data_IF_181224800554
#
_entry.id   IF_181224800554
#
_cell.length_a   1.000
_cell.length_b   1.000
_cell.length_c   1.000
_cell.angle_alpha   90.00
_cell.angle_beta   90.00
_cell.angle_gamma   90.00
#
_symmetry.space_group_name_H-M   'P 1'
#
loop_
_entity.id
_entity.type
_entity.pdbx_description
1 polymer ?
#
# COMPACT_ATOMS: atom_id res chain seq x y z
N UNK A 1 17.96 26.47 -12.83
CA UNK A 1 17.77 25.75 -14.23
C UNK A 1 16.57 24.76 -13.60
N UNK A 2 15.47 25.05 -13.53
CA UNK A 2 14.33 23.98 -13.66
C UNK A 2 14.70 22.65 -14.18
N UNK A 3 14.58 21.73 -13.33
CA UNK A 3 14.85 20.28 -14.14
C UNK A 3 13.59 19.78 -15.03
N UNK A 4 14.16 19.21 -16.25
CA UNK A 4 12.97 18.54 -17.16
C UNK A 4 12.23 17.54 -15.92
N UNK A 5 10.87 17.63 -16.43
CA UNK A 5 10.20 16.64 -15.60
C UNK A 5 10.48 14.90 -15.71
N UNK A 6 11.25 14.86 -17.17
CA UNK A 6 11.66 13.02 -17.34
C UNK A 6 13.35 13.38 -16.38
N UNK A 7 13.66 14.63 -15.65
CA UNK A 7 15.22 14.32 -15.31
C UNK A 7 14.60 14.02 -13.92
N UNK A 8 13.44 14.72 -13.61
CA UNK A 8 13.29 14.40 -11.74
C UNK A 8 12.54 13.56 -11.63
N UNK A 9 12.16 12.53 -13.13
CA UNK A 9 11.67 11.27 -12.49
C UNK A 9 12.73 10.29 -12.70
N UNK A 10 14.07 10.45 -13.69
CA UNK A 10 14.88 9.49 -13.64
C UNK A 10 15.73 9.45 -12.12
N UNK A 11 15.86 10.81 -11.54
CA UNK A 11 16.07 10.59 -10.27
C UNK A 11 15.35 10.17 -9.05
N UNK A 12 14.01 10.33 -9.33
CA UNK A 12 13.07 9.76 -8.21
C UNK A 12 13.63 8.00 -8.18
N UNK A 13 13.18 7.26 -9.52
CA UNK A 13 13.36 6.18 -10.23
C UNK A 13 14.87 5.64 -9.29
N UNK A 14 15.60 6.55 -9.64
CA UNK A 14 17.16 6.04 -9.39
C UNK A 14 17.22 6.09 -7.49
N UNK A 15 16.77 6.90 -6.77
CA UNK A 15 16.36 6.81 -5.67
C UNK A 15 16.14 5.18 -5.13
N UNK A 16 14.48 5.07 -5.65
CA UNK A 16 13.56 3.99 -5.53
C UNK A 16 14.28 2.72 -5.56
N UNK A 17 15.10 2.40 -6.85
CA UNK A 17 15.82 1.11 -7.14
C UNK A 17 16.83 0.95 -7.07
N UNK A 18 17.78 2.23 -6.42
CA UNK A 18 19.72 1.92 -6.03
C UNK A 18 19.73 2.29 -5.20
N UNK A 19 19.00 3.48 -4.17
CA UNK A 19 18.94 3.97 -2.72
C UNK A 19 18.18 2.97 -1.98
N UNK A 20 17.23 2.18 -2.48
CA UNK A 20 16.02 1.71 -1.49
C UNK A 20 15.00 2.52 -1.04
N UNK A 21 14.80 3.68 -1.67
CA UNK A 21 13.47 4.38 -1.12
C UNK A 21 12.16 3.57 -1.36
N UNK A 22 11.45 4.23 -0.54
CA UNK A 22 9.52 3.86 -0.83
C UNK A 22 9.02 5.14 -2.17
N UNK A 23 8.58 4.42 -2.98
CA UNK A 23 8.14 5.02 -4.18
C UNK A 23 7.46 6.58 -3.88
N UNK A 24 6.69 6.37 -2.72
CA UNK A 24 5.31 7.66 -2.60
C UNK A 24 6.49 8.81 -1.71
N UNK A 25 7.49 8.03 -0.84
CA UNK A 25 8.30 8.77 -0.06
C UNK A 25 9.51 9.58 -1.28
N UNK A 26 9.61 8.85 -1.64
CA UNK A 26 10.83 9.19 -3.22
C UNK A 26 10.33 10.37 -3.74
N UNK A 27 8.86 10.23 -4.00
CA UNK A 27 8.09 11.28 -5.19
C UNK A 27 7.51 12.19 -4.31
N UNK A 28 7.18 12.19 -3.11
CA UNK A 28 6.44 13.55 -2.46
C UNK A 28 7.80 14.45 -2.09
N UNK A 29 8.96 13.99 -1.90
CA UNK A 29 10.23 14.24 -1.76
C UNK A 29 10.54 15.31 -3.31
N UNK A 30 10.65 14.79 -4.53
CA UNK A 30 10.81 15.00 -5.85
C UNK A 30 10.28 16.19 -6.00
N UNK A 31 8.57 16.14 -5.43
CA UNK A 31 7.56 17.07 -6.03
C UNK A 31 7.17 18.46 -5.14
N UNK A 32 7.67 18.23 -4.09
CA UNK A 32 7.96 19.29 -3.21
C UNK A 32 7.61 20.64 -3.48
N UNK A 33 9.01 21.26 -4.08
CA UNK A 33 9.10 22.33 -5.14
C UNK A 33 8.78 22.71 -6.67
N UNK A 34 8.09 21.40 -7.01
CA UNK A 34 7.61 21.14 -8.21
C UNK A 34 6.12 22.08 -8.53
N UNK A 35 6.20 22.96 -9.22
CA UNK A 35 4.45 23.45 -9.79
C UNK A 35 3.73 22.77 -10.51
N UNK A 36 4.63 22.26 -11.60
CA UNK A 36 3.90 22.03 -13.02
C UNK A 36 4.31 20.75 -13.27
N UNK A 37 3.64 20.08 -14.03
CA UNK A 37 4.08 18.13 -14.44
C UNK A 37 3.77 17.41 -13.46
N UNK A 38 3.37 17.61 -12.41
CA UNK A 38 3.61 16.69 -11.36
C UNK A 38 2.71 15.80 -11.64
N UNK A 39 1.83 15.69 -12.05
CA UNK A 39 1.00 14.18 -12.55
C UNK A 39 1.82 13.46 -13.71
N UNK A 40 2.58 14.33 -14.40
CA UNK A 40 3.45 13.43 -15.75
C UNK A 40 4.42 12.73 -14.92
N UNK A 41 5.15 13.12 -14.23
CA UNK A 41 6.51 12.41 -12.96
C UNK A 41 6.24 11.41 -12.24
N UNK A 42 4.72 12.19 -11.72
CA UNK A 42 3.94 10.84 -10.70
C UNK A 42 3.92 9.13 -11.85
N UNK A 43 2.99 9.73 -13.08
CA UNK A 43 2.75 8.63 -14.11
C UNK A 43 4.10 8.07 -14.40
N UNK A 44 5.23 8.35 -15.11
CA UNK A 44 6.61 8.29 -14.83
C UNK A 44 6.76 7.49 -14.00
N UNK A 45 7.20 8.20 -12.65
CA UNK A 45 7.92 6.97 -12.18
C UNK A 45 6.79 5.69 -11.59
N UNK A 46 5.45 6.01 -11.06
CA UNK A 46 4.51 4.77 -10.82
C UNK A 46 4.64 3.70 -11.74
N UNK A 47 4.48 4.25 -13.35
CA UNK A 47 4.14 3.62 -14.43
C UNK A 47 5.36 2.55 -14.59
N UNK A 48 6.85 3.17 -14.44
CA UNK A 48 7.94 2.12 -14.77
C UNK A 48 8.15 1.28 -13.59
N UNK A 49 8.41 1.99 -11.86
CA UNK A 49 7.73 1.10 -11.13
C UNK A 49 6.67 -0.16 -11.07
N UNK A 50 5.37 0.01 -11.81
CA UNK A 50 4.94 -1.01 -12.05
C UNK A 50 5.05 -1.54 -13.52
N UNK A 51 6.00 -1.48 -14.22
CA UNK A 51 6.25 -2.23 -15.67
C UNK A 51 7.63 -2.94 -15.27
N UNK A 52 8.54 -2.20 -14.83
CA UNK A 52 9.94 -2.53 -14.94
C UNK A 52 9.89 -3.81 -15.43
N UNK A 53 9.75 -5.17 -15.25
CA UNK A 53 9.78 -6.47 -15.75
C UNK A 53 9.81 -6.37 -17.13
N UNK A 54 8.43 -5.90 -17.36
CA UNK A 54 8.10 -5.57 -19.06
C UNK A 54 9.41 -4.95 -19.44
N UNK A 55 9.18 -3.90 -19.44
CA UNK A 55 10.13 -2.98 -20.26
C UNK A 55 12.08 -3.46 -19.71
N UNK A 56 12.57 -4.11 -18.87
CA UNK A 56 13.10 -4.74 -19.01
C UNK A 56 13.58 -6.04 -19.50
N UNK A 57 12.06 -6.84 -20.31
CA UNK A 57 12.47 -7.99 -21.30
C UNK A 57 12.71 -7.11 -22.70
N UNK A 58 11.79 -5.96 -23.09
CA UNK A 58 11.97 -5.01 -24.23
C UNK A 58 13.49 -4.86 -24.23
N UNK A 59 14.06 -4.07 -23.47
CA UNK A 59 15.44 -3.25 -23.25
C UNK A 59 16.40 -4.43 -23.69
N UNK A 60 16.19 -5.71 -23.02
CA UNK A 60 17.18 -6.78 -22.98
C UNK A 60 17.15 -7.47 -24.35
N UNK A 61 15.90 -7.31 -24.90
CA UNK A 61 15.57 -8.26 -26.27
C UNK A 61 16.45 -7.22 -26.98
N UNK A 62 16.73 -6.22 -26.86
CA UNK A 62 17.09 -5.08 -28.59
C UNK A 62 18.91 -4.39 -27.99
N UNK A 63 19.19 -4.44 -26.66
CA UNK A 63 20.33 -3.91 -25.87
C UNK A 63 21.31 -5.21 -25.87
N UNK A 64 22.25 -5.02 -26.32
CA UNK A 64 23.44 -5.85 -25.93
C UNK A 64 24.74 -5.55 -24.77
N UNK A 65 24.92 -6.18 -23.98
CA UNK A 65 25.74 -5.65 -22.85
C UNK A 65 25.39 -4.96 -21.79
N UNK A 66 26.23 -4.42 -21.07
CA UNK A 66 26.28 -3.93 -19.69
C UNK A 66 26.08 -2.17 -19.66
N UNK A 67 24.40 -1.92 -19.67
CA UNK A 67 24.15 -0.63 -19.26
C UNK A 67 24.44 -0.24 -18.16
N UNK A 68 24.90 0.90 -17.97
CA UNK A 68 25.01 2.00 -16.65
C UNK A 68 23.66 2.13 -15.91
N UNK A 69 23.64 2.28 -15.23
CA UNK A 69 22.00 2.42 -14.29
C UNK A 69 21.29 3.49 -14.65
N UNK A 70 21.74 4.48 -14.80
CA UNK A 70 21.05 6.02 -15.07
C UNK A 70 20.52 5.75 -16.45
N UNK A 71 21.36 5.36 -17.37
CA UNK A 71 20.96 4.75 -18.92
C UNK A 71 20.06 4.17 -18.93
N UNK A 72 19.82 3.06 -18.05
CA UNK A 72 18.73 2.05 -18.36
C UNK A 72 17.52 2.73 -17.82
N UNK A 73 17.79 3.58 -16.63
CA UNK A 73 16.37 4.29 -16.07
C UNK A 73 16.12 5.19 -17.19
N UNK A 74 16.56 5.75 -18.21
CA UNK A 74 16.18 6.51 -19.44
C UNK A 74 15.55 5.43 -20.50
N UNK A 75 15.78 4.53 -20.49
CA UNK A 75 15.56 3.24 -21.48
C UNK A 75 14.11 2.82 -21.04
N UNK A 76 14.13 2.72 -19.70
CA UNK A 76 12.70 2.51 -18.82
C UNK A 76 11.88 3.39 -19.32
N UNK A 77 12.16 4.77 -18.90
CA UNK A 77 11.19 6.02 -19.80
C UNK A 77 10.91 5.86 -21.00
N UNK A 78 11.66 5.73 -21.70
CA UNK A 78 11.47 5.81 -22.75
C UNK A 78 10.54 4.68 -23.11
N UNK A 79 10.65 3.60 -23.29
CA UNK A 79 9.78 2.53 -23.23
C UNK A 79 8.23 2.69 -22.72
N UNK A 80 8.35 2.86 -21.18
CA UNK A 80 7.00 3.30 -21.02
C UNK A 80 6.35 4.11 -21.45
N UNK A 81 6.58 4.73 -22.03
CA UNK A 81 6.03 6.15 -23.25
C UNK A 81 5.68 5.73 -23.99
N UNK A 82 6.65 4.67 -24.31
CA UNK A 82 6.22 4.17 -26.38
C UNK A 82 5.03 3.19 -26.28
N UNK A 83 5.39 2.59 -24.43
CA UNK A 83 4.14 0.65 -24.45
C UNK A 83 2.77 1.49 -23.65
N UNK A 84 2.87 2.19 -22.80
CA UNK A 84 1.61 2.51 -21.73
C UNK A 84 0.90 4.06 -21.73
N UNK A 85 1.60 4.69 -23.21
CA UNK A 85 1.15 6.62 -22.81
C UNK A 85 0.80 6.84 -24.11
N UNK A 86 -0.54 6.85 -24.38
CA UNK A 86 -1.25 6.71 -25.65
C UNK A 86 -0.81 8.50 -26.14
N UNK A 87 -1.12 9.18 -25.01
CA UNK A 87 -1.01 10.70 -25.35
C UNK A 87 0.56 11.12 -25.60
N UNK A 88 1.71 10.43 -25.70
CA UNK A 88 2.91 11.11 -25.92
C UNK A 88 2.96 10.43 -26.88
N UNK A 89 3.59 11.14 -28.41
CA UNK A 89 3.88 10.97 -29.70
C UNK A 89 4.91 9.92 -29.44
N UNK A 90 5.21 8.76 -29.58
CA UNK A 90 6.58 7.70 -30.39
C UNK A 90 7.84 8.61 -30.29
N UNK A 91 7.90 9.54 -31.27
CA UNK A 91 9.29 10.91 -31.99
C UNK A 91 9.38 11.29 -30.85
N UNK A 92 8.48 12.13 -29.73
CA UNK A 92 8.64 13.07 -28.80
C UNK A 92 9.20 11.83 -27.65
N UNK A 93 8.85 10.53 -27.46
CA UNK A 93 9.36 10.05 -26.11
C UNK A 93 11.00 9.78 -26.59
N UNK A 94 11.01 9.04 -27.51
CA UNK A 94 12.58 9.19 -28.29
C UNK A 94 13.54 10.08 -28.51
N UNK A 95 12.91 11.38 -29.31
CA UNK A 95 13.90 12.04 -28.57
C UNK A 95 14.32 12.99 -27.41
N UNK A 96 13.35 12.88 -26.62
CA UNK A 96 13.53 13.28 -24.95
C UNK A 96 14.25 12.54 -24.48
N UNK A 97 14.13 11.21 -24.42
CA UNK A 97 14.91 10.06 -23.72
C UNK A 97 16.91 10.24 -24.52
N UNK A 98 16.57 10.68 -25.86
CA UNK A 98 18.03 11.20 -26.17
C UNK A 98 18.17 12.38 -25.26
N UNK A 99 17.49 13.60 -25.33
CA UNK A 99 17.85 14.34 -24.87
C UNK A 99 18.35 14.25 -23.25
N UNK A 100 17.28 13.35 -22.55
CA UNK A 100 17.97 13.20 -21.18
C UNK A 100 19.13 12.60 -21.14
N UNK A 101 19.92 11.49 -21.70
CA UNK A 101 21.02 10.83 -21.99
C UNK A 101 21.93 11.88 -21.75
N UNK A 102 21.32 13.21 -22.99
CA UNK A 102 23.06 14.32 -22.86
C UNK A 102 22.94 15.00 -21.93
N UNK A 103 21.50 15.87 -21.04
CA UNK A 103 20.98 16.08 -19.90
C UNK A 103 22.45 15.29 -18.78
N UNK A 104 22.32 13.75 -18.15
CA UNK A 104 22.64 13.11 -17.52
C UNK A 104 24.39 12.84 -17.82
N UNK A 105 24.98 13.65 -18.52
CA UNK A 105 26.69 13.95 -19.59
C UNK A 105 26.72 12.05 -20.04
N UNK A 106 25.96 11.28 -20.76
CA UNK A 106 26.33 10.18 -20.94
C UNK A 106 25.70 10.01 -22.19
N UNK A 107 26.52 11.15 -23.50
CA UNK A 107 26.37 11.80 -24.73
C UNK A 107 26.61 9.87 -25.23
N UNK A 108 28.02 9.21 -25.02
CA UNK A 108 28.19 8.07 -25.63
C UNK A 108 26.80 7.23 -25.96
N UNK A 109 25.98 6.65 -25.17
CA UNK A 109 24.88 5.95 -24.99
C UNK A 109 23.82 6.82 -25.81
N UNK A 110 23.64 7.78 -26.70
CA UNK A 110 22.59 8.40 -27.12
C UNK A 110 22.56 7.68 -28.57
N UNK A 111 23.27 6.87 -29.26
CA UNK A 111 23.18 6.39 -30.53
C UNK A 111 22.42 4.80 -29.86
N UNK A 112 22.83 4.52 -28.79
CA UNK A 112 22.07 3.13 -28.25
C UNK A 112 20.68 3.39 -28.20
N UNK A 113 20.32 4.62 -27.05
CA UNK A 113 19.06 5.05 -26.56
C UNK A 113 18.01 5.07 -27.65
N UNK A 114 18.30 5.63 -28.77
CA UNK A 114 17.75 6.00 -30.12
C UNK A 114 17.44 4.48 -30.61
N UNK A 115 18.11 3.72 -30.76
CA UNK A 115 18.29 2.38 -31.89
C UNK A 115 17.49 1.28 -31.16
N UNK A 116 17.64 1.47 -29.71
CA UNK A 116 16.98 0.15 -28.61
C UNK A 116 15.20 1.11 -28.63
N UNK A 117 14.70 2.09 -28.61
CA UNK A 117 13.43 2.77 -28.62
C UNK A 117 12.71 2.96 -30.02
N UNK A 118 13.81 2.97 -31.07
CA UNK A 118 12.80 2.79 -32.59
C UNK A 118 12.63 1.15 -32.41
N UNK A 119 13.46 0.22 -31.91
CA UNK A 119 12.93 -1.76 -32.06
C UNK A 119 11.83 -1.49 -31.13
N UNK A 120 11.71 -1.08 -30.10
CA UNK A 120 10.65 -1.31 -29.38
C UNK A 120 9.64 -0.47 -29.83
N UNK A 121 9.67 0.25 -30.22
CA UNK A 121 8.74 0.95 -31.07
C UNK A 121 8.07 0.76 -32.29
N UNK A 122 8.53 -0.67 -32.76
CA UNK A 122 8.23 -1.35 -33.65
C UNK A 122 7.88 -2.74 -33.22
N UNK A 123 8.54 -3.19 -32.04
CA UNK A 123 7.82 -4.47 -31.71
C UNK A 123 7.20 -4.18 -30.35
N UNK A 124 5.51 -3.32 -30.28
CA UNK A 124 4.60 -3.45 -28.82
C UNK A 124 4.65 -4.53 -28.48
N UNK A 125 4.40 -6.26 -28.94
CA UNK A 125 3.79 -6.90 -28.73
C UNK A 125 4.29 -7.81 -26.98
N UNK A 126 3.59 -7.48 -26.10
CA UNK A 126 4.22 -8.19 -24.59
C UNK A 126 3.68 -9.15 -25.16
N UNK A 127 4.87 -10.46 -24.49
CA UNK A 127 4.88 -11.98 -24.47
C UNK A 127 3.39 -12.33 -23.53
N UNK A 128 3.13 -13.53 -23.28
CA UNK A 128 1.96 -13.78 -22.83
C UNK A 128 2.54 -14.61 -21.35
N UNK A 129 3.93 -14.56 -21.22
CA UNK A 129 4.47 -14.50 -19.87
C UNK A 129 3.92 -14.11 -19.13
N UNK A 130 3.69 -14.67 -18.06
CA UNK A 130 3.06 -13.58 -17.07
C UNK A 130 3.56 -13.08 -16.25
N UNK A 131 4.51 -13.14 -15.88
CA UNK A 131 6.04 -12.59 -15.37
C UNK A 131 5.82 -11.58 -16.05
N UNK A 132 6.41 -11.40 -17.38
CA UNK A 132 6.82 -10.16 -18.66
C UNK A 132 5.14 -9.38 -18.11
N UNK A 133 4.27 -10.03 -18.49
CA UNK A 133 2.64 -9.72 -18.71
C UNK A 133 2.45 -9.13 -18.32
N UNK A 134 2.42 -9.04 -16.42
CA UNK A 134 2.08 -8.48 -15.22
C UNK A 134 2.96 -7.30 -14.73
N UNK A 135 4.03 -7.88 -14.90
CA UNK A 135 5.10 -7.32 -14.61
C UNK A 135 5.65 -8.08 -12.91
N UNK A 136 5.69 -8.74 -12.44
CA UNK A 136 5.55 -9.89 -11.28
C UNK A 136 6.63 -10.13 -10.70
N UNK A 137 7.75 -10.16 -10.43
CA UNK A 137 8.72 -11.88 -10.42
C UNK A 137 8.12 -12.71 -10.80
N UNK A 138 9.04 -13.81 -10.95
CA UNK A 138 8.62 -15.48 -11.02
C UNK A 138 8.60 -15.72 -9.87
N UNK A 139 9.20 -15.66 -8.84
CA UNK A 139 9.63 -16.44 -7.68
C UNK A 139 8.14 -15.86 -6.94
N UNK A 140 7.73 -14.76 -6.74
CA UNK A 140 6.79 -14.35 -6.50
C UNK A 140 5.21 -14.60 -7.15
N UNK A 141 5.21 -14.77 -8.19
CA UNK A 141 3.88 -16.06 -9.26
C UNK A 141 4.36 -17.21 -8.52
N UNK A 142 5.00 -17.58 -8.54
CA UNK A 142 5.25 -19.59 -7.83
C UNK A 142 5.02 -19.49 -6.93
N UNK A 143 5.28 -18.98 -5.52
CA UNK A 143 5.19 -18.96 -4.42
C UNK A 143 3.30 -18.67 -4.45
N UNK A 144 2.51 -18.07 -5.13
CA UNK A 144 1.33 -17.87 -4.91
C UNK A 144 0.44 -18.29 -5.48
N UNK A 145 1.33 -19.13 -6.94
CA UNK A 145 0.76 -20.38 -7.23
C UNK A 145 0.56 -21.63 -6.46
N UNK A 146 1.71 -21.88 -5.91
CA UNK A 146 1.85 -22.76 -5.03
C UNK A 146 0.91 -22.74 -3.65
N UNK A 147 1.04 -21.56 -3.22
CA UNK A 147 -0.29 -21.30 -1.76
C UNK A 147 -1.51 -21.06 -2.13
N UNK A 148 -2.16 -20.17 -3.12
CA UNK A 148 -3.24 -20.30 -2.88
C UNK A 148 -4.21 -20.97 -4.38
N UNK A 149 -3.45 -21.56 -5.43
CA UNK A 149 -3.74 -22.39 -6.58
C UNK A 149 -3.91 -21.70 -7.93
N UNK A 150 -3.74 -21.89 -9.28
CA UNK A 150 -3.78 -21.62 -10.78
C UNK A 150 -5.06 -20.80 -10.51
N UNK A 151 -5.92 -21.09 -10.21
CA UNK A 151 -7.39 -20.36 -10.45
C UNK A 151 -7.24 -18.97 -9.76
N UNK A 152 -7.13 -18.82 -8.35
CA UNK A 152 -7.05 -17.75 -7.97
C UNK A 152 -6.08 -16.77 -8.33
N UNK A 153 -4.99 -17.49 -8.89
CA UNK A 153 -4.00 -16.22 -8.79
C UNK A 153 -4.48 -16.04 -10.67
N UNK A 154 -4.95 -16.36 -11.58
CA UNK A 154 -5.85 -16.27 -12.71
C UNK A 154 -6.71 -15.13 -12.35
N UNK A 155 -7.15 -15.47 -11.29
CA UNK A 155 -8.82 -14.23 -10.88
C UNK A 155 -7.79 -12.99 -10.61
N UNK A 156 -6.81 -12.85 -9.61
CA UNK A 156 -6.18 -11.52 -9.09
C UNK A 156 -5.35 -11.18 -10.07
N UNK A 157 -4.44 -11.73 -10.30
CA UNK A 157 -3.33 -11.26 -11.29
C UNK A 157 -3.70 -9.85 -12.02
N UNK A 158 -3.93 -10.09 -12.84
CA UNK A 158 -4.59 -9.32 -13.89
C UNK A 158 -5.07 -8.03 -13.09
N UNK A 159 -5.63 -7.92 -11.93
CA UNK A 159 -5.87 -6.70 -11.36
C UNK A 159 -4.32 -5.89 -10.79
N UNK A 160 -3.43 -6.67 -10.43
CA UNK A 160 -2.49 -6.38 -9.67
C UNK A 160 -1.35 -4.89 -10.76
N UNK A 161 -1.89 -4.14 -11.60
CA UNK A 161 -1.62 -2.99 -12.26
C UNK A 161 -2.92 -2.31 -12.46
N UNK A 162 -3.93 -2.63 -11.65
CA UNK A 162 -5.16 -1.95 -11.98
C UNK A 162 -4.69 -0.33 -10.95
N UNK A 163 -5.59 0.76 -11.41
CA UNK A 163 -5.36 1.59 -10.12
C UNK A 163 -5.98 1.04 -9.47
N UNK A 164 -5.08 1.38 -7.81
CA UNK A 164 -6.03 1.20 -6.73
C UNK A 164 -7.31 2.28 -6.16
N UNK A 165 -8.28 1.75 -5.98
CA UNK A 165 -9.59 2.17 -5.80
C UNK A 165 -9.28 3.32 -3.97
N UNK A 166 -9.62 4.18 -4.31
CA UNK A 166 -9.77 5.33 -2.71
C UNK A 166 -11.02 5.59 -2.50
N UNK A 167 -10.94 5.08 -1.37
CA UNK A 167 -12.20 5.33 -0.40
C UNK A 167 -11.87 6.17 0.59
N UNK A 168 -12.70 6.94 0.82
CA UNK A 168 -12.99 8.16 1.58
C UNK A 168 -14.18 7.45 2.63
N UNK A 169 -14.01 7.42 3.70
CA UNK A 169 -14.97 6.61 5.37
C UNK A 169 -15.23 7.95 5.87
N UNK A 170 -16.57 8.38 5.79
CA UNK A 170 -17.26 9.64 6.10
C UNK A 170 -16.93 9.55 7.99
N UNK A 171 -16.87 10.79 8.75
CA UNK A 171 -16.62 10.91 9.60
C UNK A 171 -18.54 10.88 10.21
N UNK A 172 -18.87 9.80 11.04
CA UNK A 172 -19.95 9.86 11.12
C UNK A 172 -20.64 10.58 12.36
N UNK A 173 -19.87 11.38 13.07
CA UNK A 173 -20.26 12.61 13.94
C UNK A 173 -20.43 13.75 13.09
N UNK A 174 -20.13 13.51 11.72
CA UNK A 174 -20.61 14.82 11.17
C UNK A 174 -21.57 14.79 9.59
N UNK A 175 -21.12 14.03 9.30
CA UNK A 175 -21.46 13.26 7.98
C UNK A 175 -21.83 11.95 7.29
N UNK A 176 -22.59 11.84 6.72
CA UNK A 176 -22.97 10.55 5.81
C UNK A 176 -22.36 10.50 4.80
N UNK A 177 -22.56 9.39 3.88
CA UNK A 177 -21.79 9.00 2.68
C UNK A 177 -22.23 9.76 1.27
N UNK A 178 -23.66 10.22 1.44
CA UNK A 178 -24.27 10.94 0.69
C UNK A 178 -23.96 12.11 0.85
N UNK A 179 -24.12 13.05 1.68
CA UNK A 179 -23.51 13.77 2.58
C UNK A 179 -21.91 15.10 2.38
N UNK A 180 -21.30 13.63 2.24
CA UNK A 180 -19.81 13.65 1.97
C UNK A 180 -19.36 13.97 0.76
N UNK A 181 -20.32 12.94 0.01
CA UNK A 181 -20.43 13.24 -1.78
C UNK A 181 -20.36 14.82 -2.12
N UNK A 182 -21.78 15.38 -1.44
CA UNK A 182 -21.76 16.88 -1.88
C UNK A 182 -20.89 17.65 -0.93
N UNK A 183 -20.30 17.53 -0.49
CA UNK A 183 -18.98 18.66 0.08
C UNK A 183 -17.90 18.15 -0.45
N UNK A 184 -17.56 16.97 -1.49
CA UNK A 184 -16.47 16.62 -2.06
C UNK A 184 -17.22 17.32 -3.24
N UNK A 185 -17.80 17.34 -3.62
CA UNK A 185 -18.06 17.60 -5.18
C UNK A 185 -18.53 19.42 -4.93
N UNK A 186 -18.97 20.00 -3.92
CA UNK A 186 -18.39 21.41 -3.91
C UNK A 186 -16.44 21.68 -3.93
N UNK A 187 -16.10 20.99 -3.41
CA UNK A 187 -14.49 20.57 -3.71
C UNK A 187 -13.86 20.48 -5.26
N UNK A 188 -14.42 20.28 -5.78
CA UNK A 188 -14.52 19.88 -7.33
C UNK A 188 -13.59 18.11 -7.52
N UNK A 189 -14.22 17.28 -6.38
CA UNK A 189 -14.04 16.00 -6.29
C UNK A 189 -15.09 15.21 -6.74
N UNK A 190 -14.78 14.23 -7.73
CA UNK A 190 -15.82 13.38 -8.29
C UNK A 190 -15.71 12.02 -7.35
N UNK A 191 -17.00 10.96 -7.21
CA UNK A 191 -16.78 9.93 -6.59
C UNK A 191 -18.19 9.24 -6.49
N UNK A 192 -18.31 8.22 -5.88
CA UNK A 192 -19.79 7.70 -5.98
C UNK A 192 -20.08 7.05 -4.54
N UNK A 193 -21.14 7.60 -4.17
CA UNK A 193 -21.53 7.18 -2.57
C UNK A 193 -22.02 5.62 -2.28
N UNK A 194 -21.68 4.74 -1.22
CA UNK A 194 -22.15 3.77 -0.70
C UNK A 194 -22.15 4.07 0.54
N UNK A 195 -22.98 2.79 1.00
CA UNK A 195 -23.30 2.92 2.89
C UNK A 195 -22.50 3.61 3.01
N UNK A 196 -21.27 3.09 3.65
CA UNK A 196 -20.22 3.35 4.40
C UNK A 196 -18.92 4.07 4.32
N UNK A 197 -18.83 4.29 2.44
CA UNK A 197 -17.78 5.11 2.38
C UNK A 197 -18.30 5.40 0.90
N UNK A 198 -17.35 6.52 0.52
CA UNK A 198 -17.24 7.05 -1.30
C UNK A 198 -15.77 6.53 -2.09
N UNK A 199 -16.53 6.16 -3.06
CA UNK A 199 -15.33 6.04 -3.89
C UNK A 199 -15.08 7.17 -4.60
N UNK A 200 -13.35 7.27 -4.31
CA UNK A 200 -12.98 8.58 -5.35
C UNK A 200 -13.32 8.03 -7.12
N UNK A 201 -13.20 8.86 -7.13
CA UNK A 201 -12.93 9.52 -9.18
C UNK A 201 -11.63 9.65 -9.25
N UNK A 202 -11.56 10.87 -8.64
CA UNK A 202 -10.48 11.91 -9.27
C UNK A 202 -9.73 12.07 -7.87
N UNK A 203 -8.63 12.13 -7.43
CA UNK A 203 -7.68 12.13 -6.32
C UNK A 203 -6.62 13.38 -6.48
N UNK A 204 -7.31 14.59 -6.86
CA UNK A 204 -6.26 15.84 -7.36
C UNK A 204 -7.10 16.51 -6.03
N UNK A 205 -6.25 17.00 -5.27
CA UNK A 205 -5.85 17.54 -3.78
C UNK A 205 -6.97 17.59 -3.34
N UNK A 206 -6.93 15.92 -2.97
CA UNK A 206 -8.06 15.92 -2.17
C UNK A 206 -7.72 15.81 -0.57
N UNK A 207 -6.70 15.87 -0.03
CA UNK A 207 -6.14 16.22 1.17
C UNK A 207 -6.22 17.82 1.47
N UNK A 208 -6.27 18.59 0.47
CA UNK A 208 -6.73 19.89 0.15
C UNK A 208 -7.87 20.35 0.54
N UNK A 209 -8.89 19.79 0.06
CA UNK A 209 -10.01 19.69 0.25
C UNK A 209 -10.55 20.69 1.40
N UNK A 210 -11.42 21.11 1.42
CA UNK A 210 -12.20 22.06 2.84
C UNK A 210 -12.80 20.81 3.54
N UNK A 211 -13.59 19.62 2.97
CA UNK A 211 -13.88 17.80 3.58
C UNK A 211 -13.11 17.83 4.20
N UNK A 212 -11.97 17.46 3.55
CA UNK A 212 -10.48 16.93 4.85
C UNK A 212 -10.20 17.72 5.76
N UNK A 213 -9.85 18.81 5.27
CA UNK A 213 -9.63 20.04 6.40
C UNK A 213 -10.55 19.94 7.51
N UNK A 214 -11.58 20.04 7.35
CA UNK A 214 -12.64 19.85 8.17
C UNK A 214 -12.91 18.91 9.11
N UNK A 215 -11.90 17.61 9.06
CA UNK A 215 -11.82 16.72 9.57
C UNK A 215 -13.55 15.73 9.50
N UNK A 216 -14.45 15.82 8.06
CA UNK A 216 -15.60 15.02 7.58
C UNK A 216 -15.14 13.50 6.87
N UNK A 217 -13.83 13.20 6.65
CA UNK A 217 -13.28 11.78 6.16
C UNK A 217 -12.31 11.66 6.47
N UNK A 218 -11.36 10.61 6.13
CA UNK A 218 -10.14 10.05 6.19
C UNK A 218 -10.30 9.02 5.46
N UNK A 219 -8.89 8.89 4.90
CA UNK A 219 -8.75 7.78 3.92
C UNK A 219 -8.34 6.57 4.40
N UNK A 220 -9.23 5.40 4.32
CA UNK A 220 -8.97 4.14 4.22
C UNK A 220 -9.08 2.94 3.45
N UNK A 221 -8.47 1.82 2.96
CA UNK A 221 -8.88 0.73 1.85
C UNK A 221 -10.03 -0.15 2.52
N UNK A 222 -10.55 -0.66 1.63
CA UNK A 222 -11.65 -1.06 2.19
C UNK A 222 -11.58 -2.40 3.23
N UNK A 223 -10.32 -3.28 2.76
CA UNK A 223 -10.19 -4.19 3.16
C UNK A 223 -9.40 -4.42 4.69
N UNK A 224 -9.29 -3.17 5.21
CA UNK A 224 -8.47 -2.64 6.58
C UNK A 224 -10.09 -1.93 7.17
N UNK A 225 -10.81 -1.44 6.52
CA UNK A 225 -11.85 -0.77 7.39
C UNK A 225 -12.80 -1.97 7.77
N UNK A 226 -13.16 -3.20 6.98
CA UNK A 226 -13.83 -4.53 6.83
C UNK A 226 -12.77 -5.10 8.22
N UNK A 227 -12.06 -5.08 8.23
CA UNK A 227 -11.00 -5.77 9.33
C UNK A 227 -11.13 -5.11 10.80
N UNK A 228 -11.12 -3.68 10.64
CA UNK A 228 -11.55 -2.96 11.49
C UNK A 228 -13.02 -2.78 12.60
N UNK A 229 -13.75 -3.31 11.64
CA UNK A 229 -15.20 -3.56 11.72
C UNK A 229 -15.47 -4.70 12.45
N UNK A 230 -15.08 -5.58 12.08
CA UNK A 230 -15.09 -6.97 12.60
C UNK A 230 -14.15 -6.85 13.80
N UNK A 231 -13.34 -6.33 14.45
CA UNK A 231 -13.40 -6.20 16.00
C UNK A 231 -14.39 -6.09 16.78
N UNK A 232 -15.59 -5.93 16.12
CA UNK A 232 -16.79 -5.40 17.07
C UNK A 232 -16.80 -4.98 18.49
N UNK A 233 -16.02 -3.88 18.16
CA UNK A 233 -16.13 -2.95 19.32
C UNK A 233 -16.97 -2.43 19.93
N UNK A 234 -17.32 -2.58 21.14
CA UNK A 234 -18.57 -1.70 21.70
C UNK A 234 -18.10 -0.43 22.23
N UNK A 235 -19.05 0.80 22.83
CA UNK A 235 -18.83 1.98 23.20
C UNK A 235 -18.24 1.74 24.73
N UNK A 236 -17.72 0.93 25.09
CA UNK A 236 -17.61 0.80 26.62
C UNK A 236 -16.36 0.36 26.82
N UNK A 237 -15.95 -0.32 25.28
CA UNK A 237 -14.92 -1.46 25.66
C UNK A 237 -13.50 -0.72 25.62
N UNK A 238 -12.42 -0.96 26.18
CA UNK A 238 -11.29 -0.71 26.07
C UNK A 238 -10.69 -1.74 25.50
N UNK A 239 -10.02 -0.95 24.14
CA UNK A 239 -9.29 -1.53 23.07
C UNK A 239 -7.94 -1.22 22.95
N UNK A 240 -6.68 -1.96 22.46
CA UNK A 240 -5.31 -2.03 22.34
C UNK A 240 -5.50 -2.01 20.43
N UNK A 241 -4.69 -0.84 19.93
CA UNK A 241 -4.31 -0.87 18.88
C UNK A 241 -2.56 -1.30 18.59
N UNK A 242 -1.99 -2.67 18.53
CA UNK A 242 -0.76 -2.75 18.92
C UNK A 242 0.31 -2.13 17.76
N UNK A 243 0.04 -2.02 16.61
CA UNK A 243 1.16 -1.59 15.38
C UNK A 243 0.38 -0.14 14.83
N UNK A 244 -0.61 0.30 15.22
CA UNK A 244 -1.59 1.26 14.70
C UNK A 244 -1.13 2.04 13.57
N UNK A 245 0.42 2.71 13.53
CA UNK A 245 0.40 3.85 12.86
C UNK A 245 0.35 3.57 11.24
N UNK A 246 -0.48 4.26 10.15
CA UNK A 246 -0.89 6.02 10.87
C UNK A 246 -2.61 6.26 11.60
N UNK A 247 -3.13 4.90 11.56
CA UNK A 247 -4.00 5.27 12.42
C UNK A 247 -5.60 4.84 11.91
N UNK A 248 -5.50 4.87 10.65
CA UNK A 248 -6.70 4.46 9.90
C UNK A 248 -7.86 3.32 10.57
N UNK A 249 -7.39 2.34 10.73
CA UNK A 249 -8.28 1.06 11.47
C UNK A 249 -8.54 1.80 13.31
N UNK A 250 -7.69 2.53 13.68
CA UNK A 250 -8.14 2.93 14.88
C UNK A 250 -9.19 4.11 14.97
N UNK A 251 -9.39 4.63 14.11
CA UNK A 251 -10.62 5.68 13.53
C UNK A 251 -11.54 4.71 13.12
N UNK A 252 -11.54 3.59 12.50
CA UNK A 252 -12.49 2.89 12.16
C UNK A 252 -13.52 2.26 13.30
N UNK A 253 -12.73 2.03 14.31
CA UNK A 253 -13.12 0.95 15.46
C UNK A 253 -13.80 2.35 16.43
N UNK A 254 -13.07 3.73 16.21
CA UNK A 254 -13.60 4.91 17.53
C UNK A 254 -14.61 5.29 16.62
N UNK A 255 -15.27 5.05 15.71
CA UNK A 255 -16.05 5.19 15.10
C UNK A 255 -17.54 4.33 15.02
N UNK A 256 -17.50 2.69 15.33
CA UNK A 256 -17.84 1.94 15.97
C UNK A 256 -18.45 1.92 17.13
N UNK A 257 -17.42 2.51 18.42
CA UNK A 257 -17.24 2.71 19.77
C UNK A 257 -18.41 4.44 19.69
N UNK A 258 -18.86 4.82 18.64
CA UNK A 258 -19.70 6.23 18.75
C UNK A 258 -18.43 7.31 19.61
N UNK A 259 -17.40 6.62 19.51
CA UNK A 259 -16.34 7.99 20.00
C UNK A 259 -16.42 8.14 21.59
N UNK A 260 -16.69 6.66 22.37
CA UNK A 260 -16.93 6.43 23.25
C UNK A 260 -15.79 5.45 24.22
N UNK A 261 -15.45 4.87 25.03
CA UNK A 261 -14.65 3.63 25.66
C UNK A 261 -12.91 4.54 25.33
N UNK A 262 -12.07 3.90 25.57
CA UNK A 262 -10.83 3.71 25.29
C UNK A 262 -9.70 3.19 24.25
N UNK A 263 -9.43 3.78 23.17
CA UNK A 263 -8.50 3.07 22.75
C UNK A 263 -6.81 3.78 22.57
N UNK A 264 -6.34 2.69 22.88
CA UNK A 264 -4.84 2.75 23.40
C UNK A 264 -4.00 2.53 22.07
N UNK A 265 -3.61 3.03 21.40
CA UNK A 265 -2.85 3.20 19.96
C UNK A 265 -1.21 2.83 20.41
N UNK A 266 -0.52 2.04 19.86
CA UNK A 266 0.57 1.35 20.18
C UNK A 266 1.33 1.64 18.35
N UNK A 267 2.96 2.15 18.65
CA UNK A 267 3.91 2.11 17.84
C UNK A 267 5.16 2.46 18.02
N UNK A 268 6.10 1.15 17.31
CA UNK A 268 7.47 1.08 17.79
C UNK A 268 8.26 3.04 17.56
N UNK A 269 7.53 3.39 16.32
CA UNK A 269 8.35 4.72 16.25
C UNK A 269 7.22 6.11 16.63
N UNK A 270 7.81 6.94 17.73
CA UNK A 270 6.62 8.05 18.02
C UNK A 270 7.05 9.06 16.67
N UNK A 271 7.53 9.22 15.55
CA UNK A 271 6.92 9.97 14.03
C UNK A 271 5.87 9.78 13.88
N UNK A 272 5.54 8.24 13.73
CA UNK A 272 4.03 7.74 13.07
C UNK A 272 3.34 8.35 14.76
N UNK A 273 3.42 7.67 15.21
CA UNK A 273 2.14 8.14 16.19
C UNK A 273 1.54 9.76 16.42
N UNK A 274 2.47 10.49 16.01
CA UNK A 274 2.34 11.90 15.53
C UNK A 274 1.03 12.05 14.34
N UNK A 275 1.18 11.15 13.71
CA UNK A 275 -0.01 11.17 12.79
C UNK A 275 -1.33 10.68 13.27
N UNK A 276 -1.52 9.71 13.94
CA UNK A 276 -2.35 9.62 14.38
C UNK A 276 -3.17 10.53 15.23
N UNK A 277 -2.21 11.56 16.24
CA UNK A 277 -2.44 12.44 17.06
C UNK A 277 -3.02 13.46 16.40
N UNK A 278 -2.65 13.78 14.66
CA UNK A 278 -2.78 14.98 14.15
C UNK A 278 -4.37 14.55 13.89
N UNK A 279 -4.54 13.50 12.70
CA UNK A 279 -5.36 12.98 12.57
C UNK A 279 -7.01 12.79 13.21
N UNK A 280 -6.30 12.36 14.47
CA UNK A 280 -7.30 12.22 15.47
C UNK A 280 -7.69 13.49 15.53
N UNK A 281 -7.04 14.40 16.16
CA UNK A 281 -7.49 15.90 16.52
C UNK A 281 -8.50 16.34 15.21
N UNK A 282 -7.59 16.53 13.94
CA UNK A 282 -8.81 16.82 12.37
C UNK A 282 -9.67 16.34 12.68
N UNK A 283 -10.07 15.04 13.23
CA UNK A 283 -11.59 13.93 12.77
C UNK A 283 -12.37 14.27 13.92
N UNK A 284 -11.64 15.15 14.88
CA UNK A 284 -12.42 15.59 16.49
C UNK A 284 -12.53 13.90 16.96
N UNK A 285 -11.69 13.16 17.09
CA UNK A 285 -11.68 12.00 17.76
C UNK A 285 -11.41 12.25 19.14
N UNK A 286 -11.75 11.89 20.66
CA UNK A 286 -11.02 12.48 21.63
C UNK A 286 -11.14 10.82 22.45
N UNK A 287 -11.25 10.15 22.15
CA UNK A 287 -11.09 8.15 22.78
C UNK A 287 -9.69 7.59 22.64
N UNK A 288 -8.88 8.18 21.88
CA UNK A 288 -7.59 7.59 20.98
C UNK A 288 -6.47 8.51 22.10
N UNK A 289 -5.42 7.23 22.48
CA UNK A 289 -4.59 7.55 23.21
C UNK A 289 -3.37 6.79 22.51
N UNK A 290 -2.22 7.78 22.30
CA UNK A 290 -1.00 6.98 21.83
C UNK A 290 0.20 7.00 22.82
N UNK A 291 0.94 5.45 22.66
CA UNK A 291 2.02 5.85 23.67
C UNK A 291 3.09 4.98 22.42
N UNK A 292 4.56 4.84 22.57
CA UNK A 292 5.64 4.09 21.86
C UNK A 292 5.83 3.00 22.99
N UNK A 293 5.32 1.75 21.92
CA UNK A 293 5.78 0.91 22.53
C UNK A 293 6.07 -0.28 21.46
N UNK A 294 7.31 -1.44 21.96
CA UNK A 294 7.56 -2.44 21.05
C UNK A 294 6.47 -3.94 21.65
N UNK A 295 5.64 -4.03 20.96
CA UNK A 295 4.64 -5.14 20.84
C UNK A 295 5.44 -6.39 21.00
N UNK A 296 6.70 -6.30 20.50
CA UNK A 296 6.95 -7.75 21.17
C UNK A 296 7.44 -8.18 22.32
N UNK A 297 7.33 -7.13 22.80
CA UNK A 297 8.12 -7.09 24.37
C UNK A 297 7.09 -7.02 25.24
N UNK A 298 6.66 -7.85 26.46
CA UNK A 298 5.41 -7.83 27.31
C UNK A 298 6.00 -6.38 28.54
N UNK A 299 4.90 -5.15 28.02
CA UNK A 299 4.71 -4.12 29.23
C UNK A 299 3.81 -3.93 30.39
N UNK A 300 4.19 -4.44 31.33
CA UNK A 300 3.18 -4.46 32.27
C UNK A 300 2.50 -3.22 32.62
N UNK A 301 2.45 -2.22 32.26
CA UNK A 301 1.75 -0.83 32.45
C UNK A 301 0.82 -0.26 31.30
N UNK A 302 0.62 -1.53 30.67
CA UNK A 302 -0.55 -2.20 29.52
C UNK A 302 -1.18 -2.60 30.21
N UNK A 303 -2.55 -1.70 30.27
CA UNK A 303 -4.16 -2.51 30.59
C UNK A 303 -4.25 -3.78 29.70
N UNK A 304 -5.11 -4.54 30.68
CA UNK A 304 -6.10 -5.33 30.47
C UNK A 304 -7.11 -5.35 29.78
N UNK A 305 -7.30 -5.66 28.17
CA UNK A 305 -8.52 -4.75 26.96
C UNK A 305 -9.50 -5.82 26.76
N UNK A 306 -11.05 -5.28 26.64
CA UNK A 306 -11.99 -5.88 25.72
C UNK A 306 -11.32 -6.85 24.47
N UNK A 307 -11.03 -5.68 23.78
CA UNK A 307 -10.68 -5.96 22.29
C UNK A 307 -9.24 -5.31 22.39
N UNK A 308 -8.57 -6.46 21.03
CA UNK A 308 -7.15 -5.92 20.31
C UNK A 308 -6.98 -6.56 19.43
N UNK A 309 -6.22 -5.39 18.49
CA UNK A 309 -5.87 -5.26 17.30
C UNK A 309 -4.74 -5.06 16.83
N UNK A 310 -4.58 -6.65 16.33
CA UNK A 310 -2.83 -6.94 15.94
C UNK A 310 -2.43 -6.44 14.55
N UNK A 311 -2.74 -5.38 13.81
CA UNK A 311 -1.89 -5.17 12.57
C UNK A 311 -0.58 -4.99 12.30
N UNK A 312 0.30 -6.46 12.13
CA UNK A 312 1.17 -6.44 12.26
C UNK A 312 1.89 -5.94 10.80
N UNK A 313 3.47 -5.89 11.10
CA UNK A 313 4.27 -5.59 9.85
C UNK A 313 4.66 -6.34 9.22
N UNK A 314 4.49 -6.68 7.73
CA UNK A 314 4.38 -7.43 6.55
C UNK A 314 5.16 -7.38 5.62
N UNK A 315 5.42 -8.37 4.91
CA UNK A 315 6.05 -8.02 3.70
C UNK A 315 5.40 -7.64 2.55
N UNK A 316 4.17 -6.90 2.76
CA UNK A 316 2.97 -6.24 2.11
C UNK A 316 2.69 -6.48 0.43
N UNK A 317 2.94 -7.59 0.30
CA UNK A 317 2.79 -8.53 -1.44
C UNK A 317 1.21 -8.01 -1.50
N UNK A 318 0.10 -7.71 -0.80
CA UNK A 318 -1.06 -7.53 -1.37
C UNK A 318 -1.52 -6.13 -1.26
N UNK A 319 -0.44 -5.00 -1.15
CA UNK A 319 -0.46 -3.70 -1.59
C UNK A 319 0.23 -3.46 -2.58
N UNK A 320 0.60 -4.27 -3.54
CA UNK A 320 1.61 -4.01 -4.58
C UNK A 320 0.75 -3.04 -5.77
N UNK A 321 -0.57 -2.66 -5.90
CA UNK A 321 -0.86 -1.64 -6.47
C UNK A 321 -0.34 -0.04 -6.00
N UNK A 322 -0.81 -0.38 -4.75
CA UNK A 322 -0.44 1.40 -3.92
C UNK A 322 0.79 1.38 -3.61
N UNK A 323 1.86 0.39 -3.81
CA UNK A 323 3.73 0.09 -3.27
C UNK A 323 4.16 -0.23 -4.36
N UNK A 324 4.02 -0.14 -5.76
CA UNK A 324 4.57 -1.06 -6.23
C UNK A 324 5.77 -2.22 -6.60
N UNK A 325 7.07 -1.09 -5.97
CA UNK A 325 8.65 -1.55 -5.20
C UNK A 325 8.30 -2.29 -4.29
N UNK A 326 7.49 -2.64 -3.80
CA UNK A 326 7.05 -4.31 -2.98
C UNK A 326 7.39 -5.39 -3.61
N UNK A 327 6.99 -5.63 -4.81
CA UNK A 327 6.95 -6.95 -5.77
C UNK A 327 8.68 -7.39 -6.19
N UNK A 328 9.19 -6.00 -6.01
CA UNK A 328 10.65 -6.45 -6.38
C UNK A 328 11.69 -6.89 -4.97
N UNK A 329 11.06 -6.74 -4.08
CA UNK A 329 11.44 -7.34 -2.49
C UNK A 329 12.14 -8.78 -2.30
N UNK A 330 13.33 -9.29 -2.17
CA UNK A 330 13.98 -10.51 -1.89
C UNK A 330 12.56 -11.53 -1.15
N UNK A 331 12.24 -12.79 -1.49
CA UNK A 331 11.76 -13.57 -0.38
C UNK A 331 12.39 -13.83 0.68
N UNK A 332 13.63 -13.80 0.65
CA UNK A 332 14.76 -14.17 1.21
C UNK A 332 14.67 -13.03 2.74
N UNK A 333 14.66 -12.02 2.40
CA UNK A 333 14.37 -10.64 3.22
C UNK A 333 13.28 -10.66 4.29
N UNK A 334 12.34 -11.52 4.03
CA UNK A 334 10.90 -11.46 4.80
C UNK A 334 10.96 -12.74 5.36
N UNK A 335 11.80 -13.61 5.68
CA UNK A 335 11.90 -14.85 6.13
C UNK A 335 11.62 -15.38 7.45
N UNK A 336 11.72 -14.16 8.29
CA UNK A 336 12.05 -14.24 10.06
C UNK A 336 10.73 -12.84 10.14
N UNK A 337 9.96 -12.45 8.66
CA UNK A 337 8.43 -11.43 9.78
C UNK A 337 7.75 -12.79 10.28
N UNK A 338 7.40 -14.16 10.25
CA UNK A 338 6.66 -14.57 10.91
C UNK A 338 6.73 -15.13 12.21
N UNK A 339 8.10 -15.21 12.21
CA UNK A 339 8.94 -15.02 13.99
C UNK A 339 8.15 -13.82 14.83
N UNK A 340 8.25 -12.47 13.89
CA UNK A 340 7.79 -11.12 14.56
C UNK A 340 6.95 -11.34 14.54
N UNK A 341 5.60 -11.40 13.70
CA UNK A 341 4.48 -11.32 13.88
C UNK A 341 3.76 -12.08 14.94
N UNK A 342 4.15 -13.69 15.05
CA UNK A 342 4.02 -14.32 16.18
C UNK A 342 4.35 -14.03 17.41
N UNK A 343 5.47 -13.41 18.07
CA UNK A 343 5.40 -12.52 18.75
C UNK A 343 4.81 -11.57 19.23
N UNK A 344 4.60 -10.57 18.36
CA UNK A 344 3.61 -9.66 18.82
C UNK A 344 2.08 -10.35 18.98
N UNK A 345 1.83 -11.45 18.44
CA UNK A 345 0.26 -11.82 18.69
C UNK A 345 0.41 -12.39 19.85
N UNK A 346 1.32 -13.22 20.38
CA UNK A 346 1.38 -13.56 21.74
C UNK A 346 1.48 -12.90 22.85
N UNK A 347 2.48 -11.93 22.33
CA UNK A 347 2.90 -10.87 23.58
C UNK A 347 1.20 -10.11 23.87
N UNK A 348 0.54 -9.59 22.43
CA UNK A 348 -0.62 -9.13 22.70
C UNK A 348 -1.84 -9.51 23.54
N UNK A 349 -2.25 -11.03 23.11
CA UNK A 349 -2.62 -12.03 23.92
C UNK A 349 -2.87 -11.59 25.54
N UNK A 350 -2.08 -11.36 25.79
CA UNK A 350 -1.28 -11.45 27.29
C UNK A 350 -2.24 -10.75 27.90
N UNK A 351 -2.45 -9.09 27.10
CA UNK A 351 -3.50 -7.96 27.35
C UNK A 351 -4.78 -8.60 27.47
N UNK A 352 -5.13 -9.47 26.92
CA UNK A 352 -6.62 -9.87 26.48
C UNK A 352 -7.40 -10.29 27.71
N UNK A 353 -8.57 -9.84 28.15
CA UNK A 353 -9.52 -10.43 29.16
C UNK A 353 -10.03 -11.64 28.83
N UNK A 354 -10.32 -11.94 29.18
CA UNK A 354 -11.38 -13.59 29.20
C UNK A 354 -12.53 -12.88 28.93
N UNK A 355 -13.15 -13.96 27.84
CA UNK A 355 -13.90 -13.88 26.81
C UNK A 355 -13.68 -12.63 25.94
N UNK A 356 -12.68 -12.04 26.27
CA UNK A 356 -12.55 -10.78 24.57
C UNK A 356 -11.88 -11.43 23.35
N UNK A 357 -12.02 -10.41 22.42
CA UNK A 357 -11.86 -10.53 21.45
C UNK A 357 -10.23 -10.30 21.02
N UNK A 358 -9.48 -10.70 20.17
CA UNK A 358 -8.14 -10.71 19.39
C UNK A 358 -8.61 -10.60 17.37
N UNK A 359 -8.05 -9.35 17.11
CA UNK A 359 -7.83 -10.02 15.22
C UNK A 359 -6.19 -9.94 15.18
N UNK A 360 -5.58 -10.46 14.44
CA UNK A 360 -4.54 -10.44 13.70
C UNK A 360 -4.53 -10.09 12.18
N UNK A 361 -3.95 -9.39 11.78
CA UNK A 361 -4.13 -9.11 10.15
C UNK A 361 -2.68 -8.26 10.10
N UNK A 362 -2.64 -8.74 8.31
CA UNK A 362 -1.60 -8.31 7.51
C UNK A 362 -2.10 -7.47 6.31
N UNK A 363 -1.38 -6.73 5.75
CA UNK A 363 -1.81 -6.08 4.34
C UNK A 363 -0.95 -7.46 3.11
N UNK A 364 -0.62 -8.12 3.36
CA UNK A 364 0.14 -9.52 2.33
C UNK A 364 -0.89 -10.80 2.33
N UNK A 365 -0.38 -11.20 1.09
CA UNK A 365 -0.55 -12.20 0.28
C UNK A 365 -0.24 -13.50 0.61
N UNK A 366 0.35 -14.06 1.87
CA UNK A 366 1.53 -15.00 2.05
C UNK A 366 1.17 -15.83 3.42
N UNK A 367 0.30 -16.76 2.67
CA UNK A 367 0.49 -18.05 4.03
C UNK A 367 1.46 -18.26 5.06
N UNK A 368 2.27 -17.93 4.94
CA UNK A 368 3.71 -18.13 5.77
C UNK A 368 3.27 -16.83 6.76
N UNK A 369 2.90 -15.84 6.43
CA UNK A 369 3.47 -14.95 7.32
C UNK A 369 0.53 -14.58 7.76
N UNK A 370 0.26 -15.18 7.18
CA UNK A 370 -1.27 -15.31 7.82
C UNK A 370 -1.71 -16.21 8.40
N UNK A 371 -2.03 -17.41 7.52
CA UNK A 371 -2.76 -18.87 8.46
C UNK A 371 -1.90 -19.65 8.89
N UNK A 372 -0.30 -19.62 8.96
CA UNK A 372 0.54 -20.13 9.27
C UNK A 372 1.17 -20.16 10.32
N UNK A 373 0.94 -18.61 11.28
CA UNK A 373 1.11 -18.00 12.30
C UNK A 373 -0.05 -17.86 13.31
N UNK A 374 -1.30 -18.06 12.93
CA UNK A 374 -2.57 -17.90 13.58
C UNK A 374 -2.39 -19.34 13.85
N UNK A 375 -2.46 -20.43 12.89
CA UNK A 375 -2.83 -21.63 13.37
C UNK A 375 -1.34 -22.43 14.55
N UNK A 376 -0.40 -22.05 14.07
CA UNK A 376 0.55 -22.05 15.01
C UNK A 376 0.45 -21.41 16.66
N UNK A 377 -0.53 -19.88 16.45
CA UNK A 377 -0.54 -19.41 17.62
C UNK A 377 -1.43 -20.08 18.41
N UNK A 378 -2.57 -21.15 17.96
CA UNK A 378 -3.90 -21.14 18.07
C UNK A 378 -3.14 -23.33 18.62
N UNK A 379 -2.28 -23.89 18.34
CA UNK A 379 -1.61 -24.81 18.82
C UNK A 379 -1.12 -24.59 20.25
N UNK A 380 -0.28 -23.35 19.81
CA UNK A 380 0.48 -23.45 21.70
C UNK A 380 -0.29 -22.44 22.50
N UNK A 381 -1.09 -21.89 22.20
CA UNK A 381 -2.68 -21.82 23.18
C UNK A 381 -4.00 -22.02 23.32
N UNK A 382 -4.11 -23.32 23.88
CA UNK A 382 -5.33 -23.77 24.08
C UNK A 382 -6.41 -22.88 24.46
N UNK A 383 -6.15 -21.87 25.34
CA UNK A 383 -7.44 -20.73 25.80
C UNK A 383 -7.63 -20.53 24.78
N UNK A 384 -7.46 -20.02 23.56
CA UNK A 384 -8.15 -19.19 22.26
C UNK A 384 -8.72 -20.38 21.26
N UNK A 385 -9.83 -19.42 20.72
CA UNK A 385 -10.84 -20.23 19.53
C UNK A 385 -10.56 -19.55 18.51
N UNK A 386 -10.24 -19.60 17.24
CA UNK A 386 -10.88 -19.41 16.38
C UNK A 386 -12.15 -18.42 15.58
N UNK A 387 -12.75 -17.82 15.61
CA UNK A 387 -13.53 -17.64 15.10
C UNK A 387 -14.22 -17.73 13.72
N UNK A 388 -13.27 -16.93 12.98
CA UNK A 388 -12.96 -16.38 11.21
C UNK A 388 -12.02 -16.39 11.10
N UNK A 389 -10.95 -16.32 9.68
CA UNK A 389 -10.52 -16.00 9.30
C UNK A 389 -11.08 -15.79 7.57
N UNK A 390 -9.91 -14.86 7.20
CA UNK A 390 -10.26 -14.36 5.90
C UNK A 390 -9.26 -13.82 4.83
N UNK A 391 -8.44 -14.12 3.79
CA UNK A 391 -8.00 -13.88 2.64
C UNK A 391 -8.91 -13.08 1.63
N UNK A 392 -8.38 -11.64 1.47
CA UNK A 392 -9.06 -11.02 0.28
C UNK A 392 -7.95 -10.78 -0.75
N UNK A 393 -8.21 -10.62 -1.83
CA UNK A 393 -7.92 -10.69 -3.11
C UNK A 393 -7.74 -9.73 -3.83
N UNK A 394 -7.03 -8.94 -4.08
CA UNK A 394 -7.31 -7.31 -5.22
C UNK A 394 -8.03 -7.95 -6.13
N UNK A 395 -9.16 -7.11 -6.04
CA UNK A 395 -10.48 -7.70 -7.29
C UNK A 395 -10.41 -6.37 -8.20
N UNK A 396 -11.33 -6.14 -9.05
CA UNK A 396 -12.22 -5.11 -9.48
C UNK A 396 -12.84 -4.39 -9.38
N UNK A 397 -13.98 -4.37 -7.34
CA UNK A 397 -14.73 -4.22 -7.18
C UNK A 397 -13.84 -4.10 -5.10
N UNK A 398 -13.10 -4.05 -5.38
CA UNK A 398 -12.66 -4.12 -4.01
C UNK A 398 -11.17 -3.75 -3.44
N UNK A 399 -11.00 -4.08 -2.13
CA UNK A 399 -10.06 -3.35 -1.75
C UNK A 399 -8.38 -3.90 -2.13
N UNK A 400 -7.43 -3.85 -1.19
CA UNK A 400 -6.00 -4.86 -1.50
C UNK A 400 -6.10 -5.80 -0.90
N UNK A 401 -5.00 -6.58 -1.15
CA UNK A 401 -4.70 -7.62 -0.77
C UNK A 401 -4.58 -7.37 0.81
N UNK A 402 -5.63 -8.20 1.50
CA UNK A 402 -5.15 -8.77 2.77
C UNK A 402 -5.92 -10.16 3.80
N UNK A 403 -5.32 -9.84 4.82
CA UNK A 403 -5.51 -10.94 5.47
C UNK A 403 -6.12 -10.89 7.14
N UNK A 404 -7.30 -11.59 7.43
CA UNK A 404 -7.63 -10.96 8.73
C UNK A 404 -7.94 -12.49 9.72
N UNK A 405 -7.69 -12.72 10.71
CA UNK A 405 -7.93 -13.50 11.51
C UNK A 405 -8.85 -13.55 13.07
N UNK A 406 -9.99 -13.92 13.28
CA UNK A 406 -10.79 -13.14 14.67
C UNK A 406 -10.81 -14.52 15.53
N UNK A 407 -10.60 -14.10 16.91
CA UNK A 407 -9.87 -15.37 17.82
C UNK A 407 -10.36 -14.92 19.31
N UNK A 408 -10.89 -15.35 19.61
CA UNK A 408 -11.55 -15.08 21.03
C UNK A 408 -11.10 -16.04 22.11
N UNK A 409 -10.61 -15.39 23.53
CA UNK A 409 -10.12 -15.57 24.59
C UNK A 409 -11.35 -16.65 25.29
N UNK A 410 -11.07 -17.76 25.31
CA UNK A 410 -12.50 -18.77 26.58
C UNK A 410 -12.47 -18.32 27.91
N UNK A 411 -13.34 -18.24 28.18
CA UNK A 411 -14.10 -17.64 29.64
C UNK A 411 -13.07 -18.54 30.49
N UNK A 412 -12.75 -18.94 31.87
CA UNK A 412 -12.08 -19.51 32.66
C UNK A 412 -13.45 -19.73 33.47
#
# INVERSE_FOLDING_TARGET
>A
MNKSPRLVALETLYSIFYDGSYSNIALDKALSDIKENKAFISALVYGVTERKITLDYFIDKYAQGRIKPKVRIVLWLGSYQLLFMDKVPSSASINESVKLVKEIKQDYYSKLVNAVLHKIDNDRQIPDDLSVKYSVPENLINMWKKQYGEDVLNEFLPCINDKPPLFAIPNKKFVNSDELLYELECDGILGEAYDEFVLIENANDLTDSKAFKNGLFYIEDLSSFNCANALDALSDDLVLDMCSAPGGKAFTISQSMNNSGKIYCYDLHEHRLNLIKSSAKRLSIDNIYTDVNDATVYNENIPKADKILCDVPCSGFGIIRRKPEIRYKDLDSVKDLPQIQYKILETSSRYLKDGGRIIYSTCTLNKKENENVVNKFLKDHSGYKLLKDKTVFPSTVGGDGFYYAIMVKNEN
#
